data_IF_155468695610
#
_entry.id   IF_155468695610
#
_cell.length_a   1.000
_cell.length_b   1.000
_cell.length_c   1.000
_cell.angle_alpha   90.00
_cell.angle_beta   90.00
_cell.angle_gamma   90.00
#
_symmetry.space_group_name_H-M   'P 1'
#
loop_
_entity.id
_entity.type
_entity.pdbx_description
1 polymer ?
#
# COMPACT_ATOMS: atom_id res chain seq x y z
N UNK A 1 -54.13 -12.66 26.04
CA UNK A 1 -53.38 -12.33 24.85
C UNK A 1 -51.81 -12.33 24.84
N UNK A 2 -51.24 -13.28 24.97
CA UNK A 2 -49.78 -13.79 24.95
C UNK A 2 -49.15 -12.68 23.76
N UNK A 3 -48.55 -11.93 24.65
CA UNK A 3 -47.37 -11.40 23.51
C UNK A 3 -46.51 -12.19 23.09
N UNK A 4 -46.20 -12.22 21.58
CA UNK A 4 -45.33 -13.32 20.82
C UNK A 4 -43.91 -12.12 21.86
N UNK A 5 -42.93 -12.90 21.92
CA UNK A 5 -42.05 -12.54 22.29
C UNK A 5 -40.73 -11.75 20.92
N UNK A 6 -40.41 -10.65 21.66
CA UNK A 6 -39.82 -9.94 20.69
C UNK A 6 -38.64 -10.21 20.15
N UNK A 7 -38.51 -10.78 19.14
CA UNK A 7 -36.74 -11.22 18.20
C UNK A 7 -36.14 -9.98 17.68
N UNK A 8 -35.09 -9.87 17.94
CA UNK A 8 -34.21 -8.93 17.15
C UNK A 8 -33.53 -9.95 15.77
N UNK A 9 -33.34 -9.49 14.85
CA UNK A 9 -32.54 -10.57 13.59
C UNK A 9 -31.86 -9.44 13.61
N UNK A 10 -30.48 -9.81 13.26
CA UNK A 10 -29.58 -8.79 12.84
C UNK A 10 -28.37 -9.76 11.56
N UNK A 11 -28.38 -9.17 10.85
CA UNK A 11 -27.27 -9.82 9.51
C UNK A 11 -26.25 -9.45 9.99
N UNK A 12 -25.16 -9.96 10.35
CA UNK A 12 -23.75 -9.83 10.61
C UNK A 12 -22.56 -10.12 9.64
N UNK A 13 -22.36 -9.22 8.85
CA UNK A 13 -20.84 -8.99 7.89
C UNK A 13 -19.53 -9.20 8.49
N UNK A 14 -19.14 -10.57 8.65
CA UNK A 14 -17.79 -10.29 9.26
C UNK A 14 -16.59 -10.19 8.13
N UNK A 15 -16.66 -10.53 6.90
CA UNK A 15 -16.33 -10.35 5.88
C UNK A 15 -16.99 -9.68 4.52
N UNK A 16 -16.31 -9.09 3.80
CA UNK A 16 -17.06 -8.79 2.36
C UNK A 16 -18.08 -10.03 1.60
N UNK A 17 -17.51 -10.97 1.85
CA UNK A 17 -18.25 -12.03 1.42
C UNK A 17 -19.15 -13.38 1.95
N UNK A 18 -18.71 -12.82 3.60
CA UNK A 18 -19.52 -14.02 4.77
C UNK A 18 -20.20 -12.89 5.52
N UNK A 19 -21.48 -12.98 5.52
CA UNK A 19 -22.67 -12.64 6.33
C UNK A 19 -23.04 -14.04 6.97
N UNK A 20 -23.57 -13.66 8.16
CA UNK A 20 -24.58 -14.66 9.45
C UNK A 20 -25.58 -13.88 10.05
N UNK A 21 -26.66 -14.64 10.02
CA UNK A 21 -27.63 -14.22 10.75
C UNK A 21 -27.66 -14.46 12.39
N UNK A 22 -27.85 -13.88 12.79
CA UNK A 22 -27.89 -13.82 14.73
C UNK A 22 -29.74 -13.60 14.67
N UNK A 23 -30.37 -14.04 15.55
CA UNK A 23 -31.47 -13.95 16.25
C UNK A 23 -30.89 -13.87 18.01
N UNK A 24 -31.82 -12.61 18.47
CA UNK A 24 -31.41 -12.24 19.75
C UNK A 24 -33.07 -12.71 20.44
N UNK A 25 -33.10 -13.02 21.58
CA UNK A 25 -34.34 -13.17 22.77
C UNK A 25 -34.75 -12.25 23.01
N UNK A 26 -34.08 -11.04 23.45
CA UNK A 26 -34.41 -9.66 23.76
C UNK A 26 -32.70 -8.69 23.43
N UNK A 27 -32.88 -7.22 23.69
CA UNK A 27 -32.17 -6.38 23.10
C UNK A 27 -31.31 -6.33 24.16
N UNK A 28 -29.45 -5.93 23.67
CA UNK A 28 -28.95 -6.14 24.15
C UNK A 28 -28.48 -4.61 25.11
N UNK A 29 -27.36 -4.49 26.47
CA UNK A 29 -28.04 -3.63 27.68
C UNK A 29 -26.38 -2.49 26.73
N UNK A 30 -25.83 -2.95 26.26
CA UNK A 30 -24.55 -2.41 25.79
C UNK A 30 -23.81 -2.77 24.27
N UNK A 31 -23.05 -2.25 23.91
CA UNK A 31 -22.61 -2.34 22.75
C UNK A 31 -21.33 -3.66 22.77
N UNK A 32 -20.51 -3.51 24.00
CA UNK A 32 -19.94 -4.74 24.88
C UNK A 32 -20.55 -5.98 24.73
N UNK A 33 -21.99 -6.17 25.10
CA UNK A 33 -22.68 -7.03 25.45
C UNK A 33 -22.90 -8.00 23.96
N UNK A 34 -23.15 -7.05 23.13
CA UNK A 34 -23.59 -7.31 21.76
C UNK A 34 -22.28 -7.91 20.91
N UNK A 35 -21.18 -7.34 21.44
CA UNK A 35 -20.05 -7.66 21.14
C UNK A 35 -19.22 -9.50 21.44
N UNK A 36 -19.85 -9.37 23.10
CA UNK A 36 -19.14 -10.42 23.46
C UNK A 36 -20.03 -11.82 23.36
N UNK A 37 -21.20 -11.40 23.01
CA UNK A 37 -22.41 -12.49 22.70
C UNK A 37 -21.88 -12.78 20.82
N UNK A 38 -21.51 -11.84 19.96
CA UNK A 38 -20.92 -12.19 18.66
C UNK A 38 -20.08 -13.00 18.68
N UNK A 39 -18.72 -13.09 19.53
CA UNK A 39 -17.76 -13.37 20.03
C UNK A 39 -18.57 -15.15 20.30
N UNK A 40 -19.02 -15.62 21.28
CA UNK A 40 -19.58 -16.67 21.55
C UNK A 40 -20.38 -17.45 20.32
N UNK A 41 -21.13 -16.95 19.87
CA UNK A 41 -22.09 -17.24 18.54
C UNK A 41 -21.10 -17.20 17.43
N UNK A 42 -20.08 -16.71 17.35
CA UNK A 42 -19.45 -16.58 15.73
C UNK A 42 -17.76 -16.80 15.61
N UNK A 43 -17.35 -17.85 17.53
CA UNK A 43 -16.25 -18.13 17.92
C UNK A 43 -14.66 -18.11 16.76
N UNK A 44 -15.34 -18.96 15.57
CA UNK A 44 -13.81 -19.45 15.03
C UNK A 44 -13.72 -18.41 14.33
N UNK A 45 -14.10 -17.26 13.62
CA UNK A 45 -14.57 -16.71 12.92
C UNK A 45 -13.99 -15.05 13.59
N UNK A 46 -14.03 -14.61 14.60
CA UNK A 46 -13.48 -13.37 15.27
C UNK A 46 -12.80 -13.54 16.53
N UNK A 47 -11.36 -14.11 15.96
CA UNK A 47 -10.27 -14.40 16.86
C UNK A 47 -9.89 -13.00 17.65
N UNK A 48 -9.68 -11.27 16.99
CA UNK A 48 -9.72 -10.53 16.87
C UNK A 48 -10.30 -9.54 17.94
N UNK A 49 -9.85 -7.89 17.80
CA UNK A 49 -10.71 -6.92 18.68
C UNK A 49 -11.27 -6.18 17.63
N UNK A 50 -12.66 -5.84 17.42
CA UNK A 50 -13.30 -4.87 16.34
C UNK A 50 -14.73 -4.48 16.96
N UNK A 51 -14.58 -3.30 15.77
CA UNK A 51 -15.71 -2.61 16.59
C UNK A 51 -16.79 -2.86 15.36
N UNK A 52 -18.67 -2.47 15.76
CA UNK A 52 -19.78 -2.73 15.22
C UNK A 52 -20.00 -1.59 14.15
N UNK A 53 -20.34 -1.56 13.07
CA UNK A 53 -21.37 -1.25 12.14
C UNK A 53 -22.04 -1.04 11.56
N UNK A 54 -23.24 -0.35 11.79
CA UNK A 54 -24.74 -0.68 11.77
C UNK A 54 -25.12 -0.26 9.86
N UNK A 55 -26.34 -0.26 9.85
CA UNK A 55 -26.59 0.52 8.25
C UNK A 55 -27.96 1.53 8.89
N UNK A 56 -27.45 2.57 9.14
CA UNK A 56 -28.21 3.33 9.63
C UNK A 56 -29.50 3.45 8.71
N UNK A 57 -31.19 3.69 9.35
CA UNK A 57 -32.29 3.91 8.00
C UNK A 57 -32.17 5.43 8.07
N UNK A 58 -31.85 6.14 8.58
CA UNK A 58 -32.36 7.64 8.61
C UNK A 58 -30.71 8.28 7.52
N UNK A 59 -30.18 7.54 7.67
CA UNK A 59 -28.94 7.45 6.27
C UNK A 59 -28.87 7.01 4.85
N UNK A 60 -29.88 6.57 4.42
CA UNK A 60 -30.12 5.74 3.13
C UNK A 60 -29.39 4.68 3.29
N UNK A 61 -29.60 3.66 4.87
CA UNK A 61 -28.59 2.47 4.93
C UNK A 61 -27.12 2.29 4.51
N UNK A 62 -26.59 4.00 5.26
CA UNK A 62 -25.22 3.75 5.04
C UNK A 62 -24.77 3.04 6.30
N UNK A 63 -23.23 2.79 6.29
CA UNK A 63 -22.27 2.08 7.27
C UNK A 63 -21.90 3.09 8.43
N UNK A 64 -22.54 3.02 9.49
CA UNK A 64 -22.43 3.84 10.50
C UNK A 64 -21.84 3.49 11.93
N UNK A 65 -21.18 3.87 12.73
CA UNK A 65 -20.21 3.14 13.83
C UNK A 65 -21.52 3.08 14.77
N UNK A 66 -21.60 1.57 15.03
CA UNK A 66 -22.53 1.46 16.42
C UNK A 66 -22.23 1.97 17.90
N UNK A 67 -22.60 2.93 18.52
CA UNK A 67 -22.29 3.62 19.27
C UNK A 67 -23.20 3.11 20.99
N UNK A 68 -24.74 3.24 20.12
CA UNK A 68 -25.41 3.14 21.24
C UNK A 68 -26.27 1.79 20.25
N UNK A 69 -26.53 0.59 21.35
CA UNK A 69 -27.72 -0.33 20.78
C UNK A 69 -28.97 -0.11 20.57
N UNK A 70 -29.21 1.23 21.36
CA UNK A 70 -30.25 1.70 21.18
C UNK A 70 -31.10 2.31 19.29
N UNK A 71 -30.00 2.97 18.85
CA UNK A 71 -29.60 2.75 17.23
C UNK A 71 -29.90 1.92 16.28
N UNK A 72 -30.01 0.31 16.57
CA UNK A 72 -30.01 -0.56 15.84
C UNK A 72 -31.28 -1.50 15.61
N UNK A 73 -32.26 -0.76 14.55
CA UNK A 73 -33.45 -1.32 13.99
C UNK A 73 -33.96 -3.19 14.37
N UNK A 74 -35.10 -3.28 15.06
CA UNK A 74 -35.53 -4.79 14.95
C UNK A 74 -34.72 -6.05 13.93
N UNK A 75 -35.02 -5.01 12.53
CA UNK A 75 -34.27 -5.95 12.02
C UNK A 75 -32.96 -4.56 11.18
N UNK A 76 -32.25 -5.40 12.00
CA UNK A 76 -30.61 -4.89 11.36
C UNK A 76 -29.73 -5.15 10.77
N UNK A 77 -28.88 -4.61 9.83
CA UNK A 77 -27.62 -5.09 9.27
C UNK A 77 -26.06 -4.41 10.08
N UNK A 78 -25.41 -5.60 10.66
CA UNK A 78 -24.40 -5.31 11.33
C UNK A 78 -23.03 -5.14 10.21
N UNK A 79 -21.93 -4.88 10.63
CA UNK A 79 -20.44 -5.04 9.68
C UNK A 79 -19.62 -5.56 10.60
N UNK A 80 -18.98 -5.52 11.01
CA UNK A 80 -17.45 -6.13 12.15
C UNK A 80 -16.46 -5.25 11.51
N UNK A 81 -15.96 -4.77 11.80
CA UNK A 81 -14.85 -3.84 11.41
C UNK A 81 -13.68 -4.07 12.38
N UNK A 82 -12.38 -4.58 11.68
CA UNK A 82 -11.31 -5.31 13.10
C UNK A 82 -11.05 -3.60 13.28
N UNK A 83 -10.58 -3.60 14.78
CA UNK A 83 -10.40 -2.41 15.53
C UNK A 83 -8.88 -2.56 15.31
N UNK A 84 -8.36 -1.39 14.38
CA UNK A 84 -7.34 -1.03 13.95
C UNK A 84 -6.84 -0.22 15.16
N UNK A 85 -5.65 -0.76 16.45
CA UNK A 85 -5.40 0.22 17.25
C UNK A 85 -4.54 1.93 16.48
N UNK A 86 -5.36 2.60 16.38
CA UNK A 86 -4.77 3.81 16.44
C UNK A 86 -4.03 4.33 17.35
N UNK A 87 -2.73 3.54 17.86
CA UNK A 87 -1.99 4.01 18.21
C UNK A 87 -1.33 5.25 17.45
N UNK A 88 -1.72 6.60 17.33
CA UNK A 88 -0.93 7.27 16.93
C UNK A 88 0.17 7.27 17.88
N UNK A 89 1.38 6.93 17.24
CA UNK A 89 2.38 7.07 17.92
C UNK A 89 3.42 7.32 16.39
N UNK A 90 3.74 8.85 17.03
CA UNK A 90 4.60 8.95 15.78
C UNK A 90 5.69 8.46 15.64
N UNK A 91 6.36 6.97 15.07
CA UNK A 91 7.51 6.95 14.51
C UNK A 91 7.43 7.20 13.31
N UNK A 92 7.98 7.84 13.15
CA UNK A 92 8.51 7.78 11.28
C UNK A 92 9.12 6.81 10.87
N UNK A 93 9.05 5.96 10.49
CA UNK A 93 9.32 5.07 9.57
C UNK A 93 9.82 5.36 8.33
N UNK A 94 9.59 6.67 8.30
CA UNK A 94 10.59 7.13 6.97
C UNK A 94 11.95 6.71 6.78
N UNK A 95 11.99 5.59 5.89
CA UNK A 95 14.22 5.27 6.45
C UNK A 95 13.95 5.28 4.46
N UNK A 96 15.25 6.49 4.40
CA UNK A 96 15.64 6.43 3.21
C UNK A 96 16.55 5.59 2.52
N UNK A 97 15.93 4.41 1.46
CA UNK A 97 16.36 3.69 0.96
C UNK A 97 17.37 4.11 0.04
N UNK A 98 18.94 4.22 -0.08
CA UNK A 98 19.90 4.64 -1.14
C UNK A 98 20.92 3.11 -1.83
N UNK A 99 20.55 3.37 -2.85
CA UNK A 99 20.97 2.17 -4.18
C UNK A 99 22.65 1.84 -3.51
N UNK A 100 23.03 0.71 -4.36
CA UNK A 100 24.34 -0.42 -3.68
C UNK A 100 24.38 -0.64 -2.29
N UNK A 101 24.09 -2.04 -2.82
CA UNK A 101 24.14 -3.49 -1.95
C UNK A 101 23.83 -5.01 -2.61
N UNK A 102 24.97 -5.19 -3.02
CA UNK A 102 24.33 -6.83 -4.34
C UNK A 102 23.69 -7.70 -3.24
N UNK A 103 22.23 -7.53 -4.30
CA UNK A 103 21.04 -8.13 -4.18
C UNK A 103 21.70 -9.67 -4.32
N UNK A 104 22.46 -10.44 -4.01
CA UNK A 104 23.07 -11.82 -4.07
C UNK A 104 22.61 -12.59 -3.03
N UNK A 105 21.43 -12.23 -1.85
CA UNK A 105 20.87 -12.86 -1.40
C UNK A 105 19.25 -12.56 -1.21
N UNK A 106 18.93 -12.11 -1.92
CA UNK A 106 17.05 -11.25 -1.78
C UNK A 106 16.81 -12.06 -2.69
N UNK A 107 15.60 -13.12 -2.37
CA UNK A 107 14.60 -13.06 -3.59
C UNK A 107 13.63 -13.97 -2.85
N UNK A 108 13.18 -13.18 -1.37
CA UNK A 108 12.08 -14.07 -1.07
C UNK A 108 11.12 -12.65 -0.19
N UNK A 109 9.70 -13.25 -0.59
CA UNK A 109 8.95 -11.98 0.23
C UNK A 109 8.80 -12.57 1.50
N UNK A 110 8.56 -11.66 2.64
CA UNK A 110 7.90 -12.31 3.69
C UNK A 110 7.28 -13.10 3.79
N UNK A 111 7.51 -14.34 4.51
CA UNK A 111 6.97 -15.67 4.08
C UNK A 111 5.66 -15.65 5.50
N UNK A 112 4.90 -16.11 4.42
CA UNK A 112 3.48 -16.47 5.41
C UNK A 112 3.54 -17.48 6.59
N UNK A 113 4.35 -18.44 6.53
CA UNK A 113 5.34 -19.31 7.37
C UNK A 113 6.44 -18.87 7.99
N UNK A 114 6.83 -18.03 9.06
CA UNK A 114 8.54 -17.68 9.12
C UNK A 114 9.30 -18.81 9.48
N UNK A 115 10.24 -19.29 8.49
CA UNK A 115 11.32 -20.29 8.86
C UNK A 115 12.25 -19.91 10.42
N UNK A 116 11.74 -20.72 11.58
CA UNK A 116 12.51 -21.04 12.20
C UNK A 116 13.73 -21.44 12.26
N UNK A 117 15.05 -21.03 12.53
CA UNK A 117 16.46 -21.36 12.39
C UNK A 117 16.45 -22.77 13.34
N UNK A 118 17.02 -23.89 13.06
CA UNK A 118 17.48 -24.75 13.85
C UNK A 118 18.24 -24.91 14.92
N UNK A 119 18.01 -24.60 15.99
CA UNK A 119 18.83 -24.99 17.10
C UNK A 119 19.45 -25.91 18.12
N UNK A 120 20.40 -25.85 18.14
CA UNK A 120 21.34 -27.32 18.71
C UNK A 120 20.27 -27.55 20.09
N UNK A 121 20.26 -29.35 20.34
CA UNK A 121 19.77 -29.73 21.61
C UNK A 121 20.13 -28.96 22.68
N UNK A 122 21.56 -28.68 22.81
CA UNK A 122 22.00 -27.78 24.45
C UNK A 122 21.25 -26.39 24.27
N UNK A 123 20.65 -25.64 23.38
CA UNK A 123 20.30 -24.77 23.69
C UNK A 123 18.29 -24.32 23.93
N UNK A 124 18.41 -25.86 23.89
CA UNK A 124 16.74 -26.19 24.35
C UNK A 124 16.79 -25.69 26.06
N UNK A 125 18.39 -26.39 26.25
CA UNK A 125 18.59 -27.03 28.17
C UNK A 125 18.81 -26.21 29.29
N UNK A 126 19.51 -24.28 28.27
CA UNK A 126 19.80 -23.22 28.70
C UNK A 126 19.40 -22.25 28.58
N UNK A 127 18.68 -22.05 29.81
CA UNK A 127 17.54 -20.79 29.86
C UNK A 127 18.05 -19.49 30.15
N UNK A 128 19.31 -19.34 30.71
CA UNK A 128 19.70 -18.06 31.34
C UNK A 128 21.28 -17.42 30.67
N UNK A 129 21.74 -18.14 29.94
CA UNK A 129 22.40 -17.82 28.91
C UNK A 129 22.35 -17.57 27.07
N UNK A 130 21.40 -18.49 26.78
CA UNK A 130 20.99 -19.26 25.65
C UNK A 130 20.35 -17.93 24.66
N UNK A 131 19.47 -16.83 25.65
CA UNK A 131 17.89 -16.19 24.98
C UNK A 131 18.94 -15.33 23.81
N UNK A 132 20.35 -15.02 24.18
CA UNK A 132 20.99 -13.66 22.98
C UNK A 132 21.47 -14.84 21.76
N UNK A 133 21.74 -16.32 22.09
CA UNK A 133 21.85 -16.91 20.77
C UNK A 133 21.04 -17.07 19.52
N UNK A 134 19.32 -17.60 20.62
CA UNK A 134 18.16 -17.22 19.38
C UNK A 134 17.81 -16.31 19.06
N UNK A 135 17.92 -15.17 19.75
CA UNK A 135 17.89 -13.89 19.29
C UNK A 135 18.92 -13.60 18.11
N UNK A 136 19.76 -13.78 18.12
CA UNK A 136 20.83 -13.35 17.31
C UNK A 136 20.35 -14.43 15.91
N UNK A 137 20.25 -15.54 15.92
CA UNK A 137 19.81 -16.75 14.85
C UNK A 137 18.60 -16.01 14.25
N UNK A 138 17.81 -15.89 15.03
CA UNK A 138 16.63 -15.15 14.40
C UNK A 138 16.54 -13.85 13.88
N UNK A 139 17.32 -13.08 14.30
CA UNK A 139 17.88 -11.82 13.64
C UNK A 139 18.35 -11.97 12.47
N UNK A 140 19.36 -12.76 12.40
CA UNK A 140 20.10 -13.22 10.61
C UNK A 140 19.00 -13.65 10.34
N UNK A 141 17.97 -14.50 10.41
CA UNK A 141 17.19 -15.19 9.30
C UNK A 141 16.12 -14.20 9.22
N UNK A 142 15.44 -12.79 9.80
CA UNK A 142 14.96 -12.26 9.70
C UNK A 142 15.50 -11.08 8.37
N UNK A 143 16.75 -11.11 8.62
CA UNK A 143 17.37 -9.67 8.18
C UNK A 143 17.86 -10.39 6.43
N UNK A 144 17.82 -11.44 6.14
CA UNK A 144 17.73 -12.17 4.62
C UNK A 144 16.42 -11.84 3.96
N UNK A 145 15.01 -12.21 4.78
CA UNK A 145 13.93 -11.60 4.15
C UNK A 145 13.92 -9.74 4.34
N UNK A 146 13.96 -8.84 5.43
CA UNK A 146 13.90 -7.36 5.79
C UNK A 146 15.00 -7.27 6.75
N UNK A 147 15.88 -5.54 6.61
CA UNK A 147 16.90 -5.37 7.41
C UNK A 147 15.95 -4.28 8.14
N UNK A 148 14.72 -3.76 7.97
CA UNK A 148 13.51 -3.08 8.42
C UNK A 148 12.43 -3.87 8.90
N UNK A 149 12.48 -5.16 9.40
CA UNK A 149 10.93 -5.67 9.29
C UNK A 149 10.05 -4.82 10.35
N UNK A 150 8.87 -4.53 10.02
CA UNK A 150 7.79 -4.21 10.34
C UNK A 150 7.02 -4.62 11.74
N UNK A 151 6.50 -3.83 12.69
CA UNK A 151 6.19 -4.64 13.93
C UNK A 151 5.06 -5.60 13.64
N UNK A 152 4.90 -5.65 12.59
CA UNK A 152 3.80 -7.24 12.74
C UNK A 152 4.73 -8.31 11.54
N UNK A 153 5.92 -7.98 11.09
CA UNK A 153 6.87 -9.03 10.39
C UNK A 153 7.70 -9.85 11.80
N UNK A 154 7.77 -8.35 12.76
CA UNK A 154 8.36 -9.10 13.88
C UNK A 154 7.76 -10.19 14.70
N UNK A 155 5.90 -9.81 14.78
CA UNK A 155 5.08 -10.08 15.37
C UNK A 155 5.31 -11.82 15.09
N UNK A 156 4.93 -12.06 13.65
CA UNK A 156 5.02 -13.28 12.60
C UNK A 156 6.25 -14.27 13.52
N UNK A 157 7.63 -13.52 13.30
CA UNK A 157 8.74 -14.32 13.56
C UNK A 157 8.64 -14.96 15.43
N UNK A 158 8.17 -14.09 15.91
CA UNK A 158 7.88 -14.25 17.85
C UNK A 158 7.11 -15.35 17.60
N UNK A 159 5.93 -15.06 16.97
CA UNK A 159 4.85 -16.49 16.78
C UNK A 159 5.77 -17.62 16.35
N UNK A 160 6.17 -17.95 14.99
CA UNK A 160 6.38 -19.02 14.86
C UNK A 160 7.43 -19.51 15.75
N UNK A 161 8.69 -18.91 16.23
CA UNK A 161 9.70 -19.53 17.40
C UNK A 161 8.77 -20.28 18.29
N UNK A 162 7.69 -19.25 19.04
CA UNK A 162 6.85 -20.31 20.59
C UNK A 162 6.20 -20.97 19.71
N UNK A 163 5.54 -20.96 18.10
CA UNK A 163 4.48 -22.69 17.76
C UNK A 163 5.53 -23.86 17.37
N UNK A 164 6.76 -23.34 16.74
CA UNK A 164 8.00 -24.58 16.90
C UNK A 164 8.24 -25.25 17.81
N UNK A 165 8.42 -23.97 19.05
CA UNK A 165 9.19 -24.34 20.36
C UNK A 165 8.56 -24.24 21.54
N UNK A 166 7.52 -24.72 21.87
CA UNK A 166 6.47 -24.74 23.17
C UNK A 166 7.10 -24.47 24.33
N UNK A 167 8.43 -24.82 24.68
CA UNK A 167 8.74 -24.47 25.44
C UNK A 167 9.22 -23.01 26.03
N UNK A 168 9.79 -22.41 24.67
CA UNK A 168 9.50 -21.11 24.95
C UNK A 168 8.68 -19.90 25.34
N UNK A 169 7.34 -20.71 24.84
CA UNK A 169 5.92 -20.12 25.65
C UNK A 169 6.20 -19.63 27.09
N UNK A 170 5.96 -17.98 27.31
CA UNK A 170 5.93 -17.59 28.92
C UNK A 170 4.59 -17.73 29.32
N UNK A 171 4.66 -18.39 30.80
CA UNK A 171 3.74 -18.61 31.17
C UNK A 171 3.07 -17.96 31.69
N UNK A 172 1.43 -17.38 31.53
CA UNK A 172 0.70 -16.51 31.73
C UNK A 172 0.44 -15.49 30.84
N UNK A 173 1.25 -15.36 29.86
CA UNK A 173 0.80 -14.59 28.65
C UNK A 173 0.16 -14.98 27.68
N UNK A 174 -1.47 -14.24 27.20
CA UNK A 174 -2.33 -14.39 26.13
C UNK A 174 -1.66 -14.98 24.86
N UNK A 175 -0.63 -14.27 24.59
CA UNK A 175 0.05 -14.60 23.37
C UNK A 175 1.34 -15.83 23.38
N UNK A 176 1.39 -15.30 24.40
CA UNK A 176 2.76 -16.14 24.63
C UNK A 176 4.19 -15.98 24.39
N UNK A 177 4.20 -15.37 23.18
CA UNK A 177 5.64 -14.87 22.33
C UNK A 177 5.95 -13.28 22.47
N UNK A 178 5.22 -12.27 23.42
CA UNK A 178 5.56 -10.88 23.80
C UNK A 178 6.55 -10.94 23.70
N UNK A 179 6.79 -10.99 24.76
CA UNK A 179 8.92 -10.78 25.23
C UNK A 179 9.42 -11.12 24.14
N UNK A 180 9.80 -12.31 23.46
CA UNK A 180 10.27 -13.11 22.06
C UNK A 180 10.00 -11.70 21.43
N UNK A 181 8.91 -11.00 21.08
CA UNK A 181 8.96 -10.18 19.93
C UNK A 181 9.47 -8.84 20.32
N UNK A 182 9.84 -8.58 21.72
CA UNK A 182 10.08 -7.38 22.22
C UNK A 182 11.49 -7.30 21.92
N UNK A 183 12.02 -8.48 22.34
CA UNK A 183 13.36 -9.02 22.27
C UNK A 183 14.05 -8.78 21.12
N UNK A 184 13.38 -9.67 20.08
CA UNK A 184 13.35 -9.31 18.40
C UNK A 184 13.62 -7.75 18.04
N UNK A 185 12.64 -6.98 18.71
CA UNK A 185 12.88 -5.69 17.96
C UNK A 185 14.20 -5.12 18.55
N UNK A 186 14.81 -5.32 19.88
CA UNK A 186 15.92 -4.68 20.30
C UNK A 186 17.00 -4.90 19.59
N UNK A 187 16.92 -6.61 19.42
CA UNK A 187 18.26 -7.34 18.45
C UNK A 187 17.90 -6.90 17.17
N UNK A 188 17.31 -7.10 16.37
CA UNK A 188 17.11 -5.79 15.03
C UNK A 188 18.23 -4.81 14.92
N UNK A 189 17.78 -3.91 15.87
CA UNK A 189 18.37 -2.25 16.42
C UNK A 189 19.83 -2.54 16.51
N UNK A 190 19.69 -3.81 17.86
CA UNK A 190 21.63 -3.98 17.69
C UNK A 190 22.15 -4.66 16.60
N UNK A 191 21.34 -5.50 16.08
CA UNK A 191 22.06 -6.41 14.50
C UNK A 191 22.64 -5.59 13.37
N UNK A 192 21.45 -4.58 13.41
CA UNK A 192 21.53 -3.69 12.22
C UNK A 192 22.90 -2.62 12.73
N UNK A 193 22.82 -2.04 14.09
CA UNK A 193 24.29 -1.40 14.26
C UNK A 193 24.93 -2.16 14.16
N UNK A 194 25.35 -2.83 14.60
CA UNK A 194 26.56 -4.17 14.27
C UNK A 194 26.73 -4.60 13.01
N UNK A 195 25.94 -4.79 12.06
CA UNK A 195 26.23 -4.76 10.62
C UNK A 195 26.67 -3.70 9.71
N UNK A 196 26.20 -2.00 10.23
CA UNK A 196 26.61 -0.82 9.72
C UNK A 196 28.21 -1.18 10.68
N UNK A 197 28.86 -1.20 11.53
CA UNK A 197 30.02 -1.24 12.59
C UNK A 197 31.04 -2.34 11.20
N UNK A 198 30.43 -2.92 10.79
CA UNK A 198 30.87 -4.51 9.75
C UNK A 198 31.05 -3.42 8.44
N UNK A 199 30.48 -2.55 7.68
CA UNK A 199 30.54 -1.85 6.68
C UNK A 199 29.46 -2.13 5.63
N UNK A 200 28.12 -2.73 6.30
CA UNK A 200 26.95 -2.90 5.71
C UNK A 200 26.20 -1.76 5.05
N UNK A 201 26.66 -0.60 3.76
CA UNK A 201 26.05 0.09 3.39
C UNK A 201 24.79 0.38 3.76
N UNK A 202 23.40 -0.59 3.32
CA UNK A 202 22.12 -0.47 3.65
C UNK A 202 21.38 -0.64 4.99
N UNK A 203 22.37 -0.78 6.14
CA UNK A 203 21.91 -0.39 7.23
C UNK A 203 22.73 0.87 7.61
N UNK A 204 23.87 1.59 6.91
CA UNK A 204 25.08 2.13 7.27
C UNK A 204 24.34 3.94 6.94
N UNK A 205 23.43 3.92 5.88
CA UNK A 205 22.47 5.16 5.59
C UNK A 205 21.82 5.74 6.88
N UNK A 206 21.39 4.95 7.43
CA UNK A 206 20.04 5.08 8.23
C UNK A 206 20.91 5.49 9.82
N UNK A 207 22.22 5.36 9.80
CA UNK A 207 22.53 5.53 11.44
C UNK A 207 22.54 7.29 11.85
N UNK A 208 22.23 7.70 10.99
CA UNK A 208 22.13 9.35 11.48
C UNK A 208 22.12 9.91 12.49
N UNK A 209 23.55 10.18 13.16
CA UNK A 209 23.85 11.15 13.96
C UNK A 209 24.27 11.96 13.56
N UNK A 210 23.77 13.35 14.08
CA UNK A 210 24.42 14.40 13.61
C UNK A 210 25.65 14.80 13.97
N UNK A 211 26.95 15.01 12.68
CA UNK A 211 28.04 14.63 13.36
C UNK A 211 28.56 15.70 14.65
N UNK A 212 28.76 15.36 15.85
CA UNK A 212 29.13 15.99 16.82
C UNK A 212 30.07 17.28 16.50
N UNK A 213 30.97 16.94 15.47
CA UNK A 213 32.27 17.84 15.23
C UNK A 213 31.93 18.92 14.52
N UNK A 214 30.83 18.51 13.74
CA UNK A 214 30.27 19.90 12.96
C UNK A 214 28.57 20.16 12.41
N UNK A 215 27.96 20.94 13.51
CA UNK A 215 26.43 20.89 13.86
C UNK A 215 25.84 21.78 12.77
N UNK A 216 26.31 22.85 11.88
CA UNK A 216 26.02 24.13 11.32
C UNK A 216 25.79 23.07 10.20
N UNK A 217 26.82 22.23 9.58
CA UNK A 217 25.49 21.38 8.05
C UNK A 217 24.81 20.92 7.89
N UNK A 218 24.18 21.04 6.63
CA UNK A 218 22.51 20.64 6.51
C UNK A 218 22.53 19.16 6.78
N UNK A 219 21.40 18.97 7.32
CA UNK A 219 21.18 17.19 7.37
C UNK A 219 21.01 16.56 6.29
N UNK A 220 21.69 15.00 7.10
CA UNK A 220 22.03 14.02 5.92
C UNK A 220 20.42 13.96 4.82
N UNK A 221 19.68 14.55 5.62
CA UNK A 221 18.33 14.01 4.85
C UNK A 221 17.55 15.26 3.96
N UNK A 222 18.51 16.32 4.38
CA UNK A 222 17.92 17.53 3.51
C UNK A 222 17.47 17.35 2.38
N UNK A 223 17.63 16.79 1.82
CA UNK A 223 17.97 16.64 0.01
C UNK A 223 17.40 15.29 -0.74
N UNK A 224 16.51 14.32 0.48
CA UNK A 224 16.73 13.07 0.03
C UNK A 224 15.16 13.45 -0.32
N UNK A 225 14.36 12.79 -1.60
CA UNK A 225 12.82 12.72 -1.83
C UNK A 225 12.57 10.94 -0.87
N UNK A 226 11.08 11.54 -0.14
CA UNK A 226 10.78 10.21 0.60
C UNK A 226 9.40 8.93 -0.25
N UNK A 227 9.76 8.34 -0.08
CA UNK A 227 9.09 7.40 -0.65
C UNK A 227 7.20 7.60 -0.37
N UNK A 228 6.78 7.78 -1.58
CA UNK A 228 4.78 8.02 -1.07
C UNK A 228 4.55 6.62 -1.31
N UNK A 229 3.55 6.34 -0.52
CA UNK A 229 2.56 5.24 -0.27
C UNK A 229 2.13 4.02 -1.32
N UNK A 230 2.66 4.37 -2.23
CA UNK A 230 2.23 3.63 -3.82
C UNK A 230 3.45 3.09 -4.47
N UNK A 231 4.19 3.47 -4.18
CA UNK A 231 5.91 3.14 -4.73
C UNK A 231 6.47 2.01 -4.38
N UNK A 232 6.10 0.94 -5.07
CA UNK A 232 6.80 -0.57 -4.89
C UNK A 232 8.23 -0.48 -5.17
N UNK A 233 9.09 0.08 -6.23
CA UNK A 233 9.75 -0.04 -6.66
C UNK A 233 10.87 1.88 -6.70
N UNK A 234 11.20 1.58 -5.29
CA UNK A 234 11.83 3.18 -5.51
C UNK A 234 13.16 3.04 -5.84
N UNK A 235 13.74 2.81 -5.05
CA UNK A 235 14.99 2.04 -5.98
C UNK A 235 15.87 0.61 -6.12
N UNK A 236 15.66 0.38 -7.70
CA UNK A 236 15.48 -1.19 -8.06
C UNK A 236 17.41 -0.69 -8.19
N UNK A 237 17.96 -2.60 -8.02
CA UNK A 237 18.87 -2.52 -8.13
C UNK A 237 18.87 -2.88 -10.31
N UNK A 238 20.26 -2.54 -10.77
CA UNK A 238 20.57 -2.63 -12.14
C UNK A 238 20.13 -4.45 -12.35
N UNK A 239 19.68 -4.74 -13.69
CA UNK A 239 19.51 -5.91 -14.25
C UNK A 239 20.96 -6.56 -13.68
N UNK A 240 21.09 -8.12 -13.50
CA UNK A 240 22.01 -9.24 -13.55
C UNK A 240 22.97 -9.11 -15.06
N UNK A 241 24.37 -8.67 -14.44
CA UNK A 241 24.82 -8.74 -15.36
C UNK A 241 25.44 -7.11 -15.94
N UNK A 242 24.43 -5.94 -15.82
CA UNK A 242 24.66 -4.91 -16.11
C UNK A 242 25.62 -4.22 -14.77
N UNK A 243 25.90 -3.13 -15.59
CA UNK A 243 26.52 -1.84 -14.86
C UNK A 243 26.12 -0.44 -15.47
N UNK A 244 26.44 0.66 -14.36
CA UNK A 244 25.93 1.75 -14.72
C UNK A 244 26.41 2.41 -16.42
N UNK A 245 27.77 2.08 -16.99
CA UNK A 245 28.14 2.01 -18.10
C UNK A 245 27.21 1.35 -19.23
N UNK A 246 26.79 0.41 -19.08
CA UNK A 246 26.32 -0.69 -20.06
C UNK A 246 24.71 0.05 -19.87
N UNK A 247 24.32 0.22 -18.95
CA UNK A 247 22.74 0.73 -18.73
C UNK A 247 22.89 2.39 -19.38
N UNK A 248 24.01 3.59 -19.34
CA UNK A 248 23.96 4.43 -20.54
C UNK A 248 24.39 4.34 -21.69
N UNK A 249 25.26 2.66 -21.92
CA UNK A 249 25.26 2.55 -23.43
C UNK A 249 23.38 2.56 -24.43
N UNK A 250 22.53 1.46 -23.21
CA UNK A 250 21.26 1.26 -23.43
C UNK A 250 20.30 2.63 -23.61
N UNK A 251 20.86 3.60 -22.57
CA UNK A 251 20.25 4.99 -22.60
C UNK A 251 20.12 5.51 -24.60
N UNK A 252 21.71 5.80 -24.65
CA UNK A 252 21.95 6.53 -25.97
C UNK A 252 21.56 5.39 -27.21
N UNK A 253 21.15 4.19 -26.94
CA UNK A 253 20.45 3.34 -27.66
C UNK A 253 18.73 3.99 -28.15
N UNK A 254 18.52 4.21 -26.81
CA UNK A 254 16.88 5.11 -26.98
C UNK A 254 16.59 5.71 -27.84
N UNK A 255 17.75 6.92 -27.32
CA UNK A 255 17.84 8.51 -28.03
C UNK A 255 17.77 8.06 -29.39
N UNK A 256 18.84 6.90 -30.05
CA UNK A 256 18.58 7.09 -31.39
C UNK A 256 17.65 6.40 -32.06
N UNK A 257 16.76 5.60 -31.44
CA UNK A 257 15.93 4.48 -31.89
C UNK A 257 14.16 5.39 -32.20
N UNK A 258 14.34 6.65 -30.60
CA UNK A 258 13.15 8.03 -30.55
C UNK A 258 13.20 8.78 -31.71
N UNK A 259 14.65 9.56 -32.32
CA UNK A 259 15.10 9.94 -33.11
C UNK A 259 14.72 9.49 -34.67
N UNK A 260 14.59 8.07 -35.02
CA UNK A 260 14.00 7.42 -36.17
C UNK A 260 12.84 8.20 -36.66
N UNK A 261 12.34 8.00 -38.14
CA UNK A 261 11.34 8.44 -38.73
C UNK A 261 10.11 7.23 -38.06
N UNK A 262 10.64 6.06 -38.11
CA UNK A 262 9.79 5.25 -37.62
C UNK A 262 10.86 4.28 -36.63
N UNK A 263 9.76 4.24 -35.30
CA UNK A 263 10.09 4.02 -34.42
C UNK A 263 9.84 2.28 -33.74
N UNK A 264 11.05 1.59 -33.70
CA UNK A 264 10.63 0.67 -32.85
C UNK A 264 10.24 0.79 -31.23
N UNK A 265 8.93 0.50 -31.40
CA UNK A 265 8.41 0.65 -30.08
C UNK A 265 8.64 -0.57 -29.09
N UNK A 266 8.70 -1.86 -29.85
CA UNK A 266 9.32 -3.06 -29.07
C UNK A 266 10.92 -3.15 -28.68
N UNK A 267 11.41 -2.88 -29.20
CA UNK A 267 12.72 -2.30 -28.65
C UNK A 267 12.73 -1.39 -27.60
N UNK A 268 12.15 0.13 -27.84
CA UNK A 268 12.22 1.02 -27.06
C UNK A 268 11.80 0.56 -25.58
N UNK A 269 10.23 -0.06 -25.91
CA UNK A 269 10.09 -1.01 -24.53
C UNK A 269 10.96 -1.69 -24.01
N UNK A 270 11.99 -2.58 -24.47
CA UNK A 270 12.59 -3.25 -24.08
C UNK A 270 14.08 -2.79 -23.29
N UNK A 271 14.33 -1.71 -23.95
CA UNK A 271 15.26 -0.78 -23.86
C UNK A 271 14.86 0.02 -22.27
N UNK A 272 14.10 0.48 -22.19
CA UNK A 272 13.27 1.17 -21.36
C UNK A 272 12.71 0.46 -20.00
N UNK A 273 12.49 -0.77 -20.38
CA UNK A 273 12.68 -1.79 -19.28
C UNK A 273 13.98 -2.02 -18.58
N UNK A 274 15.06 -2.24 -19.08
CA UNK A 274 16.14 -2.50 -18.45
C UNK A 274 16.81 -1.63 -18.01
N UNK A 275 16.68 -0.28 -18.13
CA UNK A 275 17.12 1.01 -18.09
C UNK A 275 16.74 1.88 -16.89
N UNK A 276 15.36 0.99 -16.22
CA UNK A 276 14.30 1.61 -15.34
C UNK A 276 15.29 1.94 -14.00
N UNK A 277 16.32 1.26 -13.40
CA UNK A 277 16.78 1.48 -12.54
C UNK A 277 17.62 2.51 -12.55
N UNK A 278 18.96 2.46 -13.53
CA UNK A 278 19.51 3.60 -14.23
C UNK A 278 18.53 5.16 -14.03
N UNK A 279 17.38 4.98 -14.47
CA UNK A 279 16.46 6.49 -14.89
C UNK A 279 15.98 6.79 -12.91
N UNK A 280 15.47 5.34 -12.29
CA UNK A 280 14.44 5.67 -11.05
C UNK A 280 16.18 6.51 -10.29
N UNK A 281 17.23 5.91 -10.53
CA UNK A 281 18.54 6.65 -9.66
C UNK A 281 18.52 8.20 -9.98
N UNK A 282 18.51 8.45 -10.96
CA UNK A 282 18.78 9.66 -11.58
C UNK A 282 17.81 10.54 -11.01
N UNK A 283 16.74 10.36 -11.14
CA UNK A 283 15.34 11.17 -10.43
C UNK A 283 15.13 11.28 -9.14
N UNK A 284 15.85 10.46 -7.96
CA UNK A 284 15.29 10.06 -6.90
C UNK A 284 16.93 10.74 -6.37
N UNK A 285 18.12 10.58 -7.31
CA UNK A 285 19.39 11.15 -5.91
C UNK A 285 19.77 12.56 -6.73
N UNK A 286 19.88 12.49 -7.75
CA UNK A 286 19.86 13.68 -8.43
C UNK A 286 18.95 15.37 -8.29
N UNK A 287 17.78 14.83 -8.42
CA UNK A 287 16.70 15.57 -8.50
C UNK A 287 16.73 16.49 -9.62
N UNK A 288 16.60 15.80 -10.92
CA UNK A 288 17.20 16.86 -12.25
C UNK A 288 15.77 17.76 -12.57
N UNK A 289 16.09 18.91 -13.24
CA UNK A 289 15.07 19.51 -13.30
C UNK A 289 14.36 18.85 -14.62
N UNK A 290 12.68 18.91 -14.69
CA UNK A 290 12.10 17.89 -15.23
C UNK A 290 12.47 18.01 -17.35
N UNK A 291 12.69 19.20 -17.53
CA UNK A 291 13.23 19.20 -18.92
C UNK A 291 14.60 18.82 -19.40
N UNK A 292 15.67 18.88 -18.28
CA UNK A 292 17.01 18.35 -18.84
C UNK A 292 16.43 16.50 -18.55
N UNK A 293 16.24 16.09 -17.80
CA UNK A 293 15.40 14.55 -17.47
C UNK A 293 14.53 14.30 -18.67
N UNK A 294 13.90 15.22 -19.38
CA UNK A 294 13.11 14.35 -20.63
C UNK A 294 14.20 14.69 -21.82
N UNK A 295 15.12 15.57 -21.86
CA UNK A 295 16.24 15.49 -22.75
C UNK A 295 17.16 14.25 -22.65
N UNK A 296 17.17 14.11 -21.94
CA UNK A 296 18.10 12.62 -21.66
C UNK A 296 17.50 11.54 -21.87
N UNK A 297 16.07 11.42 -21.28
CA UNK A 297 14.95 10.44 -21.62
C UNK A 297 13.63 10.47 -22.38
N UNK A 298 13.99 10.71 -23.73
CA UNK A 298 12.88 11.35 -24.83
C UNK A 298 11.96 10.06 -24.95
N UNK A 299 12.20 8.94 -24.68
CA UNK A 299 11.12 7.78 -24.70
C UNK A 299 9.62 8.40 -23.51
N UNK A 300 10.37 8.79 -22.51
CA UNK A 300 9.06 9.19 -21.38
C UNK A 300 8.03 10.32 -22.35
N UNK A 301 8.64 11.04 -23.33
CA UNK A 301 7.29 11.89 -24.03
C UNK A 301 6.06 10.59 -24.94
N UNK A 302 6.49 9.45 -24.73
CA UNK A 302 5.80 8.43 -25.75
C UNK A 302 4.78 8.36 -24.48
N UNK A 303 3.55 8.42 -24.67
CA UNK A 303 2.19 8.08 -23.69
C UNK A 303 2.30 6.17 -23.32
N UNK A 304 2.42 5.51 -24.40
CA UNK A 304 2.97 3.79 -23.68
C UNK A 304 4.45 3.71 -22.60
N UNK A 305 5.56 4.27 -22.81
CA UNK A 305 6.40 4.40 -21.73
C UNK A 305 5.98 5.32 -20.39
N UNK A 306 4.99 6.57 -20.93
CA UNK A 306 4.89 7.26 -19.50
C UNK A 306 3.90 6.32 -17.94
N UNK A 307 3.13 5.15 -19.19
CA UNK A 307 2.04 4.30 -18.71
C UNK A 307 3.16 3.01 -18.18
N UNK A 308 3.95 2.63 -18.65
CA UNK A 308 4.74 1.79 -18.50
C UNK A 308 5.74 1.93 -17.00
N UNK A 309 6.23 3.14 -17.24
CA UNK A 309 7.13 3.75 -16.43
C UNK A 309 6.26 3.78 -15.03
N UNK A 310 5.09 4.20 -15.42
CA UNK A 310 4.15 4.30 -13.73
C UNK A 310 3.65 3.04 -13.67
N UNK A 311 3.31 2.40 -14.23
CA UNK A 311 3.78 0.67 -13.65
C UNK A 311 4.55 0.39 -12.88
N UNK A 312 6.02 0.39 -13.85
CA UNK A 312 7.05 0.16 -12.96
C UNK A 312 7.49 0.37 -11.75
N UNK A 313 7.16 1.69 -11.63
CA UNK A 313 6.73 2.47 -10.25
C UNK A 313 6.09 1.70 -8.78
N UNK A 314 4.51 1.57 -9.45
CA UNK A 314 3.41 1.26 -8.81
C UNK A 314 2.58 -0.42 -8.77
N UNK A 315 3.16 -1.01 -9.29
CA UNK A 315 2.83 -2.35 -9.79
C UNK A 315 1.35 -2.25 -10.19
N UNK A 316 1.04 -0.80 -10.81
CA UNK A 316 -0.47 -0.66 -11.00
C UNK A 316 -0.77 -0.38 -12.14
N UNK A 317 -1.61 -0.87 -13.59
CA UNK A 317 -2.17 -0.71 -14.88
C UNK A 317 -2.46 0.44 -14.64
N UNK A 318 -1.89 2.18 -14.97
CA UNK A 318 -2.91 3.44 -15.27
C UNK A 318 -4.03 3.36 -15.83
N UNK A 319 -3.82 2.62 -17.00
CA UNK A 319 -4.78 3.40 -17.83
C UNK A 319 -6.48 2.07 -17.55
N UNK A 320 -6.12 1.13 -16.91
CA UNK A 320 -6.61 0.55 -16.54
C UNK A 320 -7.67 0.69 -15.32
N UNK A 321 -6.96 1.35 -14.25
CA UNK A 321 -6.73 1.73 -13.44
C UNK A 321 -8.03 3.09 -13.19
N UNK A 322 -7.39 4.11 -14.40
CA UNK A 322 -8.02 5.04 -14.49
C UNK A 322 -9.29 5.12 -15.40
N UNK A 323 -9.94 4.23 -16.13
CA UNK A 323 -11.17 3.87 -16.51
C UNK A 323 -12.03 3.13 -15.88
N UNK A 324 -11.33 2.43 -14.81
CA UNK A 324 -12.40 1.54 -13.52
C UNK A 324 -12.45 2.42 -12.39
N UNK A 325 -12.26 3.61 -12.67
CA UNK A 325 -12.58 4.73 -11.37
C UNK A 325 -13.08 5.79 -12.35
N UNK A 326 -13.12 6.17 -13.39
CA UNK A 326 -13.93 6.97 -14.29
C UNK A 326 -15.44 6.17 -14.60
N UNK A 327 -15.39 4.58 -14.27
CA UNK A 327 -16.32 4.27 -14.74
C UNK A 327 -17.05 4.61 -13.52
N UNK A 328 -16.53 4.43 -12.20
CA UNK A 328 -17.45 4.58 -10.93
C UNK A 328 -17.97 5.84 -10.84
N UNK A 329 -17.38 6.69 -10.88
CA UNK A 329 -17.50 8.27 -11.09
C UNK A 329 -18.05 8.54 -12.21
N UNK A 330 -18.36 8.24 -13.11
CA UNK A 330 -19.22 9.03 -13.98
C UNK A 330 -20.61 9.24 -13.64
N UNK A 331 -21.63 8.12 -13.24
CA UNK A 331 -23.29 8.44 -12.71
C UNK A 331 -22.93 9.30 -11.93
N UNK A 332 -22.00 9.72 -11.60
CA UNK A 332 -22.09 10.95 -10.15
C UNK A 332 -22.06 12.22 -10.58
N UNK A 333 -20.73 12.09 -11.65
CA UNK A 333 -20.49 13.32 -12.26
C UNK A 333 -21.69 13.66 -13.19
N UNK A 334 -22.17 12.82 -13.88
CA UNK A 334 -23.20 13.03 -14.72
C UNK A 334 -24.57 13.71 -13.92
N UNK A 335 -25.04 13.55 -13.07
CA UNK A 335 -25.42 13.93 -11.93
C UNK A 335 -25.79 15.65 -11.62
N UNK A 336 -23.82 15.74 -11.25
CA UNK A 336 -23.74 16.90 -10.88
C UNK A 336 -23.92 18.11 -12.27
N UNK A 337 -23.69 17.35 -13.18
CA UNK A 337 -23.57 18.21 -14.13
C UNK A 337 -25.00 18.74 -15.32
N UNK A 338 -25.84 17.81 -14.69
CA UNK A 338 -27.07 17.91 -14.88
C UNK A 338 -28.30 18.78 -14.07
N UNK A 339 -27.31 18.72 -12.76
CA UNK A 339 -27.91 19.61 -11.46
C UNK A 339 -27.27 21.44 -12.04
N UNK A 340 -26.49 21.41 -12.77
CA UNK A 340 -25.89 22.91 -12.86
C UNK A 340 -26.09 23.36 -14.38
N UNK A 341 -26.55 22.22 -15.36
CA UNK A 341 -27.31 22.77 -16.23
C UNK A 341 -28.54 23.05 -16.09
N UNK A 342 -29.61 22.64 -15.36
CA UNK A 342 -30.72 23.21 -14.80
C UNK A 342 -30.68 24.35 -13.97
N UNK A 343 -29.21 25.35 -13.25
CA UNK A 343 -29.27 26.22 -12.80
C UNK A 343 -28.89 27.39 -13.92
N UNK A 344 -28.13 26.90 -14.66
CA UNK A 344 -27.11 27.87 -15.14
C UNK A 344 -27.11 27.82 -17.24
N UNK A 345 -28.25 28.91 -17.82
CA UNK A 345 -28.73 28.83 -19.29
C UNK A 345 -27.21 28.32 -20.22
N UNK A 346 -26.12 29.09 -19.62
CA UNK A 346 -24.88 28.97 -20.78
C UNK A 346 -24.07 27.58 -20.67
N UNK A 347 -24.38 26.76 -19.74
CA UNK A 347 -23.96 25.31 -19.00
C UNK A 347 -24.98 24.91 -19.83
N UNK A 348 -26.52 24.44 -19.78
CA UNK A 348 -27.32 23.75 -20.26
C UNK A 348 -26.82 23.86 -21.84
N UNK A 349 -26.76 24.52 -22.11
CA UNK A 349 -26.93 25.01 -23.86
C UNK A 349 -25.36 24.68 -24.11
N UNK A 350 -24.28 24.36 -23.17
CA UNK A 350 -22.87 23.75 -23.81
C UNK A 350 -23.16 21.97 -23.55
N UNK A 351 -24.16 21.69 -22.58
CA UNK A 351 -23.68 20.22 -21.89
C UNK A 351 -25.05 19.72 -22.47
N UNK A 352 -25.87 20.27 -23.38
CA UNK A 352 -27.12 19.39 -24.27
C UNK A 352 -26.96 19.07 -25.53
N UNK A 353 -25.84 19.09 -26.36
CA UNK A 353 -25.14 17.94 -27.13
C UNK A 353 -24.22 17.24 -26.80
N UNK A 354 -23.66 17.47 -25.45
CA UNK A 354 -22.78 16.34 -24.54
C UNK A 354 -24.25 15.22 -24.35
N UNK A 355 -24.35 15.47 -23.62
CA UNK A 355 -25.37 14.80 -22.80
C UNK A 355 -26.24 13.88 -23.11
N UNK A 356 -26.09 13.76 -24.58
CA UNK A 356 -27.52 12.00 -25.33
C UNK A 356 -26.97 10.94 -25.15
N UNK A 357 -25.62 10.61 -24.78
CA UNK A 357 -25.27 9.06 -24.21
C UNK A 357 -24.56 8.92 -23.39
N UNK A 358 -24.97 7.94 -22.32
CA UNK A 358 -23.79 7.69 -21.67
C UNK A 358 -22.63 7.02 -21.74
N UNK A 359 -21.40 8.08 -21.72
CA UNK A 359 -20.46 7.54 -22.29
C UNK A 359 -18.90 8.27 -21.52
N UNK A 360 -17.92 7.49 -21.06
CA UNK A 360 -16.93 8.17 -20.52
C UNK A 360 -16.14 9.59 -21.16
N UNK A 361 -15.96 9.11 -22.46
CA UNK A 361 -15.55 10.35 -23.21
C UNK A 361 -16.22 11.41 -23.20
N UNK A 362 -17.97 11.13 -22.49
CA UNK A 362 -18.55 12.54 -22.25
C UNK A 362 -18.36 13.09 -21.31
N UNK A 363 -18.04 12.25 -20.15
CA UNK A 363 -17.88 13.02 -18.92
C UNK A 363 -16.83 13.78 -18.83
N UNK A 364 -15.45 13.69 -19.37
CA UNK A 364 -14.53 13.70 -19.64
C UNK A 364 -14.36 15.45 -20.15
N UNK A 365 -15.44 15.12 -21.41
CA UNK A 365 -15.54 16.71 -22.27
C UNK A 365 -16.53 17.52 -21.17
N UNK A 366 -17.24 16.99 -20.05
CA UNK A 366 -18.55 18.31 -19.35
C UNK A 366 -17.13 18.45 -18.70
N UNK A 367 -16.87 18.20 -18.16
CA UNK A 367 -16.09 18.42 -16.50
C UNK A 367 -15.46 19.77 -16.92
N UNK A 368 -14.29 20.79 -17.63
CA UNK A 368 -14.03 21.91 -17.91
C UNK A 368 -15.33 22.35 -18.07
N UNK A 369 -16.52 22.49 -19.05
CA UNK A 369 -17.56 23.28 -19.01
C UNK A 369 -18.32 23.09 -18.04
N UNK A 370 -18.14 22.36 -16.52
CA UNK A 370 -18.68 22.12 -15.57
C UNK A 370 -18.13 23.14 -14.36
N UNK A 371 -16.77 23.07 -14.83
CA UNK A 371 -15.37 23.55 -13.85
C UNK A 371 -15.56 25.28 -14.09
N UNK A 372 -16.14 25.68 -15.21
CA UNK A 372 -16.03 27.12 -16.12
C UNK A 372 -14.81 27.13 -16.44
N UNK A 373 -14.03 25.85 -17.18
CA UNK A 373 -12.57 26.49 -17.51
C UNK A 373 -12.55 27.13 -19.24
N UNK A 374 -12.45 28.06 -19.81
CA UNK A 374 -12.98 28.51 -21.00
C UNK A 374 -12.15 27.68 -22.21
N UNK A 375 -11.15 26.82 -22.01
CA UNK A 375 -9.90 26.48 -22.94
C UNK A 375 -10.77 24.83 -23.79
N UNK A 376 -11.83 24.91 -24.59
CA UNK A 376 -11.96 23.70 -25.44
C UNK A 376 -10.96 22.94 -26.10
N UNK A 377 -9.52 23.46 -26.34
CA UNK A 377 -8.75 23.36 -26.71
C UNK A 377 -7.56 21.97 -25.59
N UNK A 378 -8.22 22.03 -24.43
CA UNK A 378 -7.71 21.11 -23.57
C UNK A 378 -7.66 19.56 -23.87
N UNK A 379 -8.52 19.67 -24.82
CA UNK A 379 -9.58 17.86 -25.39
C UNK A 379 -9.07 18.08 -26.89
N UNK A 380 -7.89 18.62 -27.86
CA UNK A 380 -7.85 18.42 -28.65
C UNK A 380 -7.44 17.35 -29.55
N UNK A 381 -8.81 16.81 -30.19
CA UNK A 381 -9.30 15.63 -31.14
C UNK A 381 -8.52 15.02 -31.46
N UNK A 382 -7.12 15.45 -31.89
CA UNK A 382 -5.99 14.72 -32.25
C UNK A 382 -5.41 13.06 -31.05
N UNK A 383 -5.58 13.32 -29.82
CA UNK A 383 -5.31 12.17 -29.17
C UNK A 383 -5.76 10.95 -28.55
N UNK A 384 -7.63 11.62 -29.14
CA UNK A 384 -8.82 10.49 -29.35
C UNK A 384 -8.37 9.26 -30.49
N UNK A 385 -8.34 10.44 -31.37
CA UNK A 385 -8.36 9.46 -33.14
C UNK A 385 -7.38 8.27 -32.68
N UNK A 386 -6.47 7.85 -32.24
CA UNK A 386 -5.58 7.07 -31.46
C UNK A 386 -6.19 5.63 -30.91
N UNK A 387 -7.31 6.46 -30.06
CA UNK A 387 -7.95 5.25 -29.02
C UNK A 387 -8.79 4.83 -29.71
N UNK A 388 -8.98 5.41 -30.92
CA UNK A 388 -10.92 4.48 -31.34
C UNK A 388 -10.29 3.19 -32.30
N UNK A 389 -8.42 3.13 -32.82
CA UNK A 389 -7.92 2.79 -33.96
C UNK A 389 -7.82 1.03 -33.08
N UNK A 390 -7.65 1.30 -31.55
CA UNK A 390 -7.21 -0.18 -31.12
C UNK A 390 -8.52 -1.03 -30.14
N UNK A 391 -9.49 -0.28 -31.12
CA UNK A 391 -10.63 -1.10 -30.14
C UNK A 391 -11.61 -1.32 -31.21
N UNK A 392 -10.97 -2.02 -32.39
CA UNK A 392 -11.88 -2.96 -33.30
C UNK A 392 -10.94 -4.04 -33.36
#
# INVERSE_FOLDING_TARGET
MTAEPQKFLLRVYIASDVAMKVTLTERTKSVEELINMLREKVKPRLDFEFTLQYEDPDFDRELCCLVDVQDLPEKGTLKVVRSESDTYTNTSSNTDILPHVPVSQRQTTWPDIFPVPTFSYEVEHILEEGNHNILENMAEVMHKFKPYPSDRDIGMAAEALVTTHPCLKEPGSVSGWYRWKTGLKIKMVNFRTKLARSGCVEVSVNTGKRSKNNPEKEHPHSNIKRTRRAEVNYLPDFPRGENQDSLEEMRVQIISEVEKREKNLLLIENLMQKTFALRRQEIVLENPLMKTFLEKWPALQIEAQVCAEFQRITNVNLRNQFYAELDRHTPQLMALFRQKAARTYKVSEMLRDILSVYDRTLALRAIPVYLCEEDPQFFNVGCMYSVHTQIC
#
